data_IF_795609325551
#
_entry.id   IF_795609325551
#
_cell.length_a   1.000
_cell.length_b   1.000
_cell.length_c   1.000
_cell.angle_alpha   90.00
_cell.angle_beta   90.00
_cell.angle_gamma   90.00
#
_symmetry.space_group_name_H-M   'P 1'
#
loop_
_entity.id
_entity.type
_entity.pdbx_description
1 polymer ?
#
# COMPACT_ATOMS: atom_id res chain seq x y z
N UNK A 1 -17.16 21.73 -12.88
CA UNK A 1 -15.90 21.41 -14.07
C UNK A 1 -15.29 20.19 -14.18
N UNK A 2 -15.11 19.40 -15.32
CA UNK A 2 -14.38 18.49 -15.74
C UNK A 2 -13.09 18.64 -15.05
N UNK A 3 -12.33 17.65 -14.82
CA UNK A 3 -10.72 17.23 -14.31
C UNK A 3 -10.11 17.02 -15.88
N UNK A 4 -9.32 17.65 -16.82
CA UNK A 4 -8.74 17.49 -18.00
C UNK A 4 -7.80 16.72 -17.63
N UNK A 5 -7.46 15.44 -17.87
CA UNK A 5 -6.58 14.36 -17.97
C UNK A 5 -5.28 14.97 -19.13
N UNK A 6 -4.28 14.95 -18.59
CA UNK A 6 -3.47 15.52 -20.06
C UNK A 6 -2.44 15.16 -20.05
N UNK A 7 -2.46 13.93 -18.69
CA UNK A 7 -0.64 12.71 -19.25
C UNK A 7 -1.93 11.19 -19.44
N UNK A 8 -1.49 10.51 -19.93
CA UNK A 8 -0.85 9.25 -19.86
C UNK A 8 -0.55 8.33 -19.67
N UNK A 9 0.30 7.55 -18.99
CA UNK A 9 1.65 6.62 -18.16
C UNK A 9 1.36 5.68 -18.96
N UNK A 10 1.71 5.29 -19.62
CA UNK A 10 2.20 4.17 -20.36
C UNK A 10 2.23 2.37 -19.36
N UNK A 11 1.60 1.43 -19.85
CA UNK A 11 1.35 -0.26 -19.32
C UNK A 11 1.92 -0.67 -19.89
N UNK A 12 2.94 -1.53 -19.46
CA UNK A 12 3.27 -2.55 -20.18
C UNK A 12 3.96 -3.63 -19.09
N UNK A 13 3.58 -5.05 -19.56
CA UNK A 13 3.72 -6.48 -19.37
C UNK A 13 5.55 -6.50 -18.27
N UNK A 14 5.96 -6.45 -17.31
CA UNK A 14 6.69 -7.00 -17.03
C UNK A 14 8.12 -7.83 -17.17
N UNK A 15 7.48 -8.97 -16.99
CA UNK A 15 7.25 -10.44 -17.67
C UNK A 15 8.19 -10.29 -18.78
N UNK A 16 8.02 -9.65 -20.19
CA UNK A 16 8.10 -8.75 -21.30
C UNK A 16 8.97 -7.92 -22.01
N UNK A 17 9.32 -6.75 -20.39
CA UNK A 17 10.24 -6.20 -20.18
C UNK A 17 11.73 -6.28 -19.74
N UNK A 18 12.83 -6.35 -20.94
CA UNK A 18 14.68 -6.48 -20.98
C UNK A 18 14.65 -5.25 -19.83
N UNK A 19 15.56 -5.73 -18.58
CA UNK A 19 16.16 -4.27 -18.33
C UNK A 19 17.06 -3.51 -18.97
N UNK A 20 17.45 -3.84 -20.27
CA UNK A 20 18.03 -3.04 -20.92
C UNK A 20 17.26 -2.17 -21.63
N UNK A 21 15.81 -2.75 -22.26
CA UNK A 21 14.76 -1.75 -22.82
C UNK A 21 14.01 -0.96 -21.51
N UNK A 22 13.91 -1.31 -20.22
CA UNK A 22 13.23 -0.39 -19.56
C UNK A 22 14.53 0.63 -19.20
N UNK A 23 15.48 0.34 -18.86
CA UNK A 23 16.19 1.51 -18.96
C UNK A 23 16.85 2.54 -19.82
N UNK A 24 16.75 2.26 -21.35
CA UNK A 24 16.94 2.83 -22.43
C UNK A 24 15.38 3.39 -22.82
N UNK A 25 14.22 3.07 -22.43
CA UNK A 25 12.68 3.76 -22.66
C UNK A 25 12.82 4.30 -21.88
N UNK A 26 12.53 4.03 -20.34
CA UNK A 26 12.33 4.68 -19.13
C UNK A 26 13.02 5.36 -18.67
N UNK A 27 13.80 4.63 -17.99
CA UNK A 27 14.95 5.31 -17.03
C UNK A 27 15.83 6.38 -17.63
N UNK A 28 16.37 6.15 -18.39
CA UNK A 28 17.40 7.34 -18.92
C UNK A 28 16.46 8.80 -19.33
N UNK A 29 15.43 8.62 -19.93
CA UNK A 29 14.43 9.78 -19.99
C UNK A 29 13.57 10.05 -19.07
N UNK A 30 13.87 9.67 -17.61
CA UNK A 30 12.48 9.72 -16.61
C UNK A 30 11.78 10.04 -16.85
N UNK A 31 11.73 9.05 -17.20
CA UNK A 31 9.68 8.78 -18.03
C UNK A 31 9.22 7.89 -16.82
N UNK A 32 7.74 7.80 -17.01
CA UNK A 32 6.66 7.21 -15.68
C UNK A 32 6.23 6.19 -16.47
N UNK A 33 6.41 4.74 -16.17
CA UNK A 33 5.78 3.14 -16.80
C UNK A 33 4.81 2.66 -15.48
N UNK A 34 4.00 2.12 -16.12
CA UNK A 34 3.66 1.29 -14.87
C UNK A 34 3.74 -0.11 -15.39
N UNK A 35 4.32 -1.21 -14.29
CA UNK A 35 4.39 -2.63 -14.68
C UNK A 35 3.55 -3.06 -14.00
N UNK A 36 3.28 -4.29 -15.21
CA UNK A 36 2.23 -5.40 -14.85
C UNK A 36 2.86 -6.54 -15.02
N UNK A 37 2.14 -7.88 -14.60
CA UNK A 37 2.37 -8.80 -14.24
C UNK A 37 3.86 -9.93 -13.34
N UNK A 38 4.36 -8.73 -13.42
CA UNK A 38 5.65 -8.80 -12.09
C UNK A 38 5.26 -9.42 -10.43
N UNK A 39 3.93 -8.80 -10.03
CA UNK A 39 3.53 -9.20 -8.92
C UNK A 39 2.37 -10.02 -8.53
N UNK A 40 2.32 -10.75 -9.95
CA UNK A 40 0.79 -11.64 -9.63
C UNK A 40 0.64 -12.43 -8.64
N UNK A 41 2.03 -13.21 -8.77
CA UNK A 41 1.89 -14.42 -7.84
C UNK A 41 2.40 -14.03 -6.72
N UNK A 42 2.50 -12.79 -5.98
CA UNK A 42 2.55 -12.43 -4.59
C UNK A 42 1.62 -13.09 -3.98
N UNK A 43 1.20 -12.93 -2.86
CA UNK A 43 0.50 -13.50 -1.55
C UNK A 43 0.22 -12.70 -1.23
N UNK A 44 0.73 -11.19 -1.21
CA UNK A 44 -0.19 -9.97 -0.98
C UNK A 44 -1.28 -9.94 -1.92
N UNK A 45 -1.29 -10.08 -3.37
CA UNK A 45 -2.54 -10.32 -4.10
C UNK A 45 -3.52 -11.41 -3.72
N UNK A 46 -3.33 -11.95 -3.10
CA UNK A 46 -4.32 -12.84 -2.57
C UNK A 46 -4.56 -12.92 -0.76
N UNK A 47 -3.77 -12.61 0.13
CA UNK A 47 -3.97 -12.53 1.44
C UNK A 47 -3.86 -11.38 1.87
N UNK A 48 -4.09 -10.37 0.95
CA UNK A 48 -4.22 -8.53 1.90
C UNK A 48 -5.42 -7.91 0.50
N UNK A 49 -5.83 -9.38 0.27
CA UNK A 49 -7.30 -8.53 -0.37
C UNK A 49 -8.08 -9.39 -0.35
N UNK A 50 -9.78 -8.90 -0.39
CA UNK A 50 -11.03 -9.63 0.23
C UNK A 50 -11.66 -10.03 -1.35
N UNK A 51 -12.13 -11.12 -1.49
CA UNK A 51 -12.96 -11.78 -2.38
C UNK A 51 -13.64 -10.69 -3.46
N UNK A 52 -14.11 -9.54 -3.11
CA UNK A 52 -14.86 -8.10 -3.36
C UNK A 52 -13.66 -7.32 -3.83
N UNK A 53 -12.15 -7.57 -3.77
CA UNK A 53 -11.20 -6.39 -4.13
C UNK A 53 -11.06 -5.26 -3.36
N UNK A 54 -11.79 -5.44 -2.54
CA UNK A 54 -11.16 -4.11 -1.17
C UNK A 54 -10.19 -4.89 -0.14
N UNK A 55 -8.97 -3.77 0.29
CA UNK A 55 -7.95 -4.26 0.87
C UNK A 55 -8.69 -5.23 2.11
N UNK A 56 -8.09 -5.99 2.29
CA UNK A 56 -7.90 -7.11 3.46
C UNK A 56 -7.39 -6.89 5.04
N UNK A 57 -7.40 -5.78 5.75
CA UNK A 57 -7.16 -5.04 6.94
C UNK A 57 -6.98 -6.17 8.14
N UNK A 58 -8.18 -7.04 8.32
CA UNK A 58 -8.42 -8.16 9.04
C UNK A 58 -7.07 -9.26 8.65
N UNK A 59 -6.57 -9.43 7.75
CA UNK A 59 -5.02 -10.43 7.87
C UNK A 59 -3.82 -9.46 8.87
N UNK A 60 -3.86 -8.33 8.45
CA UNK A 60 -2.93 -7.27 9.38
C UNK A 60 -2.63 -7.28 10.90
N UNK A 61 -4.32 -7.44 11.42
CA UNK A 61 -5.19 -7.47 12.72
C UNK A 61 -4.57 -8.64 13.29
N UNK A 62 -4.57 -9.56 12.53
CA UNK A 62 -4.70 -10.83 12.92
C UNK A 62 -3.20 -11.47 13.65
N UNK A 63 -2.05 -10.79 11.90
CA UNK A 63 -1.03 -11.73 11.98
C UNK A 63 0.28 -10.75 12.89
N UNK A 64 -0.20 -9.34 13.13
CA UNK A 64 0.46 -7.95 13.64
C UNK A 64 -0.11 -7.49 14.26
N UNK A 65 -0.65 -7.71 15.60
CA UNK A 65 -2.25 -7.10 15.97
C UNK A 65 -0.98 -6.03 17.33
N UNK A 66 -0.08 -6.33 17.71
CA UNK A 66 0.71 -5.92 18.78
C UNK A 66 1.92 -4.65 18.00
N UNK A 67 1.48 -4.70 16.72
CA UNK A 67 3.13 -4.04 15.94
C UNK A 67 2.69 -2.39 16.17
N UNK A 68 3.64 -1.56 16.51
CA UNK A 68 3.56 0.01 16.58
C UNK A 68 3.37 0.49 15.36
N UNK A 69 2.51 1.18 14.99
CA UNK A 69 2.26 2.03 14.03
C UNK A 69 2.32 3.98 14.25
N UNK A 70 2.94 4.17 13.42
CA UNK A 70 2.49 5.73 13.21
C UNK A 70 1.36 5.69 12.23
N UNK A 71 0.43 6.59 12.72
CA UNK A 71 -0.74 6.83 11.84
C UNK A 71 -0.91 8.17 11.48
N UNK A 72 -1.42 9.21 10.56
CA UNK A 72 -1.76 10.16 10.41
C UNK A 72 -3.09 10.12 10.72
N UNK A 73 -3.87 11.46 11.40
CA UNK A 73 -5.00 11.52 11.21
C UNK A 73 -5.12 13.21 10.53
N UNK A 74 -5.43 12.65 9.15
CA UNK A 74 -6.03 13.43 8.12
C UNK A 74 -6.60 14.69 8.13
N UNK A 75 -7.43 14.52 9.15
CA UNK A 75 -8.66 15.10 9.41
C UNK A 75 -8.48 16.27 10.34
N UNK A 76 -7.30 16.00 11.53
CA UNK A 76 -6.60 17.23 12.24
C UNK A 76 -5.28 18.16 12.02
N UNK A 77 -5.30 18.74 10.86
CA UNK A 77 -4.27 19.60 10.95
C UNK A 77 -3.70 19.87 12.37
N UNK A 78 -2.05 19.58 12.19
CA UNK A 78 -1.49 20.20 13.16
C UNK A 78 0.20 21.17 13.31
N UNK A 79 -0.17 22.25 13.12
CA UNK A 79 0.67 22.82 12.45
C UNK A 79 0.31 23.29 11.22
N UNK A 80 1.74 22.93 10.11
CA UNK A 80 1.93 22.37 8.86
C UNK A 80 1.81 21.38 8.40
N UNK A 81 1.81 20.66 9.05
CA UNK A 81 1.58 19.06 9.00
C UNK A 81 0.21 17.74 9.34
N UNK A 82 0.10 17.35 9.60
CA UNK A 82 -1.26 16.17 9.96
C UNK A 82 -0.34 15.51 10.99
N UNK A 83 -1.49 15.34 12.46
CA UNK A 83 -1.41 15.22 13.21
C UNK A 83 -0.57 13.31 13.73
N UNK A 84 0.23 12.93 14.35
CA UNK A 84 0.99 11.53 14.34
C UNK A 84 0.58 11.16 15.51
N UNK A 85 -0.43 10.16 15.40
CA UNK A 85 -0.40 9.20 16.41
C UNK A 85 0.10 7.56 16.61
N UNK A 86 0.95 7.45 17.72
CA UNK A 86 1.22 5.95 17.52
C UNK A 86 0.30 4.99 18.38
N UNK A 87 -0.15 3.85 17.58
CA UNK A 87 -0.79 3.23 18.21
C UNK A 87 -0.55 1.51 17.58
N UNK A 88 -1.15 0.08 17.90
CA UNK A 88 -1.12 -0.74 17.35
C UNK A 88 -1.67 -1.13 16.11
N UNK A 89 -1.27 -1.56 15.45
CA UNK A 89 -2.53 -1.98 14.22
C UNK A 89 -3.81 -2.95 14.21
N UNK A 90 -3.92 -3.67 15.65
CA UNK A 90 -5.09 -3.82 15.95
C UNK A 90 -6.19 -2.94 16.11
N UNK A 91 -5.55 -1.82 16.54
CA UNK A 91 -6.23 -0.26 17.11
C UNK A 91 -6.83 0.20 15.64
N UNK A 92 -5.85 0.54 15.11
CA UNK A 92 -6.04 1.02 13.76
C UNK A 92 -6.86 0.22 13.10
N UNK A 93 -6.69 -0.79 12.65
CA UNK A 93 -7.75 -1.65 12.03
C UNK A 93 -9.33 -1.63 12.54
N UNK A 94 -8.96 -1.66 13.90
CA UNK A 94 -10.70 -1.45 14.37
C UNK A 94 -11.06 0.13 14.49
N UNK A 95 -10.23 0.81 14.19
CA UNK A 95 -10.73 2.04 14.14
C UNK A 95 -11.04 2.67 12.30
N UNK A 96 -10.48 1.94 11.58
CA UNK A 96 -10.64 2.23 10.04
C UNK A 96 -12.24 1.54 9.47
N UNK A 97 -12.54 0.32 10.32
CA UNK A 97 -13.56 -0.45 9.80
C UNK A 97 -14.83 -0.05 10.57
N UNK A 98 -14.47 0.69 11.86
CA UNK A 98 -15.52 1.68 12.48
C UNK A 98 -16.38 2.73 11.76
N UNK A 99 -15.25 3.05 11.09
CA UNK A 99 -15.56 4.17 9.83
C UNK A 99 -15.59 3.81 8.80
N UNK A 100 -16.04 3.00 7.80
CA UNK A 100 -16.23 2.26 6.65
C UNK A 100 -17.78 2.16 7.15
N UNK A 101 -18.04 1.26 8.09
CA UNK A 101 -19.90 0.65 8.23
C UNK A 101 -20.90 1.96 8.53
N UNK A 102 -20.44 3.48 9.06
CA UNK A 102 -21.39 4.21 9.50
C UNK A 102 -21.55 5.18 8.34
N UNK A 103 -20.67 5.41 7.22
CA UNK A 103 -20.71 6.28 5.78
C UNK A 103 -21.95 5.07 4.66
N UNK A 104 -21.70 3.56 4.94
CA UNK A 104 -22.61 3.23 4.29
C UNK A 104 -24.40 3.26 4.57
N UNK A 105 -24.40 3.52 5.73
CA UNK A 105 -26.03 3.63 6.44
C UNK A 105 -26.45 5.17 6.68
N UNK A 106 -25.80 6.12 6.32
CA UNK A 106 -26.14 7.43 6.52
C UNK A 106 -26.84 8.30 5.90
N UNK A 107 -28.33 7.76 5.46
CA UNK A 107 -29.55 8.75 5.34
C UNK A 107 -30.05 9.38 7.16
N UNK A 108 -28.61 9.62 8.04
CA UNK A 108 -29.07 10.26 9.20
C UNK A 108 -28.03 12.19 8.97
N UNK A 109 -29.10 13.21 9.57
CA UNK A 109 -28.19 13.87 10.20
C UNK A 109 -26.90 14.55 9.79
N UNK A 110 -26.64 15.72 9.39
CA UNK A 110 -25.96 16.35 8.57
C UNK A 110 -24.72 17.01 9.88
N UNK A 111 -24.76 16.48 11.37
CA UNK A 111 -23.85 17.02 12.48
C UNK A 111 -23.07 16.26 12.67
N UNK A 112 -22.67 14.64 13.10
CA UNK A 112 -21.92 13.79 13.47
C UNK A 112 -21.19 13.16 12.52
N UNK A 113 -21.06 13.51 11.25
CA UNK A 113 -20.15 13.23 10.20
C UNK A 113 -18.97 13.95 10.40
N UNK A 114 -18.68 14.92 11.20
CA UNK A 114 -17.53 15.58 11.08
C UNK A 114 -16.59 15.46 11.75
N UNK A 115 -16.63 14.91 12.73
CA UNK A 115 -15.37 14.70 13.77
C UNK A 115 -14.89 13.29 13.84
N UNK A 116 -15.10 12.42 12.57
CA UNK A 116 -14.38 11.31 12.37
C UNK A 116 -12.73 11.32 12.18
N UNK A 117 -12.03 10.96 12.66
CA UNK A 117 -10.55 10.99 12.30
C UNK A 117 -10.21 10.19 10.82
N UNK A 118 -9.99 11.02 10.02
CA UNK A 118 -9.59 9.97 8.84
C UNK A 118 -7.95 9.90 8.91
N UNK A 119 -8.03 8.02 9.51
CA UNK A 119 -6.93 7.64 9.61
C UNK A 119 -5.99 7.90 8.46
N UNK A 120 -4.74 7.51 8.26
CA UNK A 120 -3.63 7.14 7.17
C UNK A 120 -2.44 6.39 7.80
N UNK A 121 -2.45 5.17 7.72
CA UNK A 121 -0.82 4.37 8.38
C UNK A 121 -0.18 4.42 6.95
N UNK A 122 1.40 5.36 7.07
CA UNK A 122 1.80 5.45 6.35
C UNK A 122 3.55 4.81 6.77
N UNK A 123 4.57 4.78 6.01
CA UNK A 123 6.06 4.47 6.20
C UNK A 123 5.91 2.71 7.41
N UNK A 124 4.94 2.03 6.97
CA UNK A 124 4.67 0.76 7.59
C UNK A 124 6.48 0.00 7.60
N UNK A 125 7.36 -0.12 8.02
CA UNK A 125 8.37 -1.23 7.94
C UNK A 125 7.71 -2.21 7.90
N UNK A 126 6.95 -2.69 7.78
CA UNK A 126 6.88 -4.45 8.19
C UNK A 126 7.66 -5.55 8.41
N UNK A 127 8.59 -5.30 6.90
CA UNK A 127 10.18 -5.98 6.54
C UNK A 127 10.62 -5.80 7.97
N UNK A 128 11.32 -4.78 8.28
CA UNK A 128 11.78 -4.78 9.47
C UNK A 128 11.76 -5.23 10.69
N UNK A 129 10.55 -5.07 10.78
CA UNK A 129 9.87 -5.55 12.06
C UNK A 129 9.88 -7.22 12.02
N UNK A 130 9.39 -7.87 10.73
CA UNK A 130 8.71 -9.40 10.50
C UNK A 130 9.70 -9.76 9.57
N UNK A 131 11.14 -10.28 9.42
CA UNK A 131 12.03 -10.58 8.27
C UNK A 131 11.19 -11.86 7.78
N UNK A 132 11.45 -12.62 9.12
CA UNK A 132 10.95 -13.89 8.52
C UNK A 132 9.49 -14.32 7.55
N UNK A 133 8.76 -13.39 7.66
CA UNK A 133 7.48 -13.28 7.09
C UNK A 133 7.62 -12.40 5.51
N UNK A 134 8.61 -11.52 5.50
CA UNK A 134 8.60 -11.09 4.09
C UNK A 134 9.50 -11.92 3.56
N UNK A 135 10.18 -13.03 3.71
CA UNK A 135 10.60 -14.36 2.68
C UNK A 135 9.30 -15.40 2.38
N UNK A 136 7.94 -15.15 3.39
CA UNK A 136 6.53 -16.63 2.38
C UNK A 136 5.77 -15.36 1.99
N UNK A 137 6.19 -14.23 2.30
CA UNK A 137 4.90 -13.22 1.05
C UNK A 137 5.45 -13.12 -0.04
N UNK A 138 7.09 -12.97 -0.52
CA UNK A 138 7.00 -12.94 -1.61
C UNK A 138 7.52 -14.00 -2.06
N UNK A 139 7.04 -14.46 -3.28
CA UNK A 139 7.34 -15.94 -3.37
C UNK A 139 8.76 -16.70 -3.05
N UNK A 140 8.70 -18.11 -3.31
CA UNK A 140 10.40 -18.88 -2.99
C UNK A 140 11.13 -18.32 -4.09
N UNK A 141 10.37 -18.00 -5.73
CA UNK A 141 11.45 -17.22 -7.25
C UNK A 141 12.05 -15.86 -6.67
N UNK A 142 11.30 -15.12 -5.46
CA UNK A 142 12.05 -14.27 -5.05
C UNK A 142 13.22 -14.44 -4.52
N UNK A 143 14.10 -15.69 -4.07
CA UNK A 143 15.07 -16.19 -4.20
C UNK A 143 16.05 -16.72 -5.06
N UNK A 144 15.45 -16.78 -6.44
CA UNK A 144 15.99 -16.62 -7.82
C UNK A 144 16.65 -15.43 -8.09
N UNK A 145 17.89 -14.97 -8.58
CA UNK A 145 18.31 -13.64 -9.04
C UNK A 145 17.80 -13.36 -10.21
N UNK A 146 16.89 -13.31 -10.57
CA UNK A 146 16.17 -13.55 -12.04
C UNK A 146 15.28 -12.68 -12.39
N UNK A 147 14.66 -11.82 -11.72
CA UNK A 147 13.99 -10.55 -11.73
C UNK A 147 14.56 -9.21 -11.53
N UNK A 148 15.40 -8.31 -12.82
CA UNK A 148 15.91 -7.57 -12.52
C UNK A 148 15.53 -6.28 -11.58
N UNK A 149 14.03 -6.00 -11.55
CA UNK A 149 13.47 -5.47 -10.50
C UNK A 149 14.02 -5.64 -8.81
N UNK A 150 14.55 -7.13 -8.91
CA UNK A 150 15.38 -6.95 -7.26
C UNK A 150 16.25 -6.15 -7.70
N UNK A 151 17.41 -6.19 -8.29
CA UNK A 151 18.46 -5.26 -8.56
C UNK A 151 18.40 -3.82 -8.60
N UNK A 152 17.17 -3.32 -8.45
CA UNK A 152 16.51 -1.85 -9.25
C UNK A 152 16.34 -1.79 -7.07
N UNK A 153 15.63 -2.53 -6.97
CA UNK A 153 14.71 -2.31 -5.63
C UNK A 153 15.61 -2.61 -4.17
N UNK A 154 17.07 -3.17 -4.61
CA UNK A 154 17.83 -2.95 -3.41
C UNK A 154 18.05 -3.95 -2.60
N UNK A 155 16.97 -4.86 -2.80
CA UNK A 155 17.17 -6.39 -2.16
C UNK A 155 16.53 -5.61 -1.16
N UNK A 156 16.22 -4.63 -0.18
CA UNK A 156 15.93 -4.45 1.25
C UNK A 156 14.54 -3.30 1.58
N UNK A 157 14.25 -2.70 0.06
CA UNK A 157 13.21 -1.61 0.12
C UNK A 157 12.52 -2.60 -1.01
N UNK A 158 11.29 -2.91 0.05
CA UNK A 158 9.65 -2.70 -0.52
C UNK A 158 8.38 -2.38 0.20
N UNK A 159 8.66 -0.61 -0.12
CA UNK A 159 7.53 0.09 0.49
C UNK A 159 6.37 -0.79 0.43
N UNK A 160 5.27 -0.76 1.19
CA UNK A 160 4.13 -1.09 1.43
C UNK A 160 3.37 -0.26 1.06
N UNK A 161 2.76 0.35 -0.34
CA UNK A 161 2.11 1.83 -0.02
C UNK A 161 0.94 1.87 0.63
#
# INVERSE_FOLDING_TARGET
MGIKIEGKIEKVNGLELSYDDFVKRYMEKNQPVVLTGLTDQWRACTDWVTSNGKPNLQFFATHFPKSTVQVADCGTREFTDQKRVQMSVSKFVDQWVQGSVQEEDSNASTKDVRDKPLLYLKDWHLVKVYKAFFLLLFSPWFAAPMSWVQLFMGGTYLGIF
#
